data_IF_988179328785
#
_entry.id   IF_988179328785
#
_cell.length_a   1.000
_cell.length_b   1.000
_cell.length_c   1.000
_cell.angle_alpha   90.00
_cell.angle_beta   90.00
_cell.angle_gamma   90.00
#
_symmetry.space_group_name_H-M   'P 1'
#
loop_
_entity.id
_entity.type
_entity.pdbx_description
1 polymer ?
#
# COMPACT_ATOMS: atom_id res chain seq x y z
N UNK A 1 -4.35 36.70 -128.99
CA UNK A 1 -4.00 37.06 -127.94
C UNK A 1 -4.10 35.59 -127.04
N UNK A 2 -2.55 35.00 -126.74
CA UNK A 2 -2.94 33.90 -126.51
C UNK A 2 -3.11 33.27 -125.41
N UNK A 3 -3.96 32.12 -125.07
CA UNK A 3 -4.04 31.36 -123.75
C UNK A 3 -3.06 30.07 -123.66
N UNK A 4 -2.09 30.12 -122.85
CA UNK A 4 -1.45 28.65 -122.16
C UNK A 4 -2.16 27.74 -121.24
N UNK A 5 -2.44 26.90 -121.22
CA UNK A 5 -2.96 26.33 -120.16
C UNK A 5 -1.52 25.23 -119.69
N UNK A 6 -1.44 24.78 -118.57
CA UNK A 6 0.10 23.88 -118.51
C UNK A 6 -0.76 22.66 -118.03
N UNK A 7 -0.68 21.90 -118.66
CA UNK A 7 -1.04 20.45 -118.40
C UNK A 7 0.45 19.93 -117.37
N UNK A 8 -0.32 20.21 -115.75
CA UNK A 8 1.02 19.53 -114.89
C UNK A 8 0.82 18.42 -114.75
N UNK A 9 0.77 17.14 -115.02
CA UNK A 9 0.95 15.39 -114.76
C UNK A 9 1.64 15.83 -113.11
N UNK A 10 1.12 15.71 -112.04
CA UNK A 10 1.96 15.44 -110.55
C UNK A 10 1.54 13.66 -110.85
N UNK A 11 2.41 12.87 -111.31
CA UNK A 11 2.90 11.94 -110.36
C UNK A 11 3.06 12.07 -108.90
N UNK A 12 2.24 12.30 -108.43
CA UNK A 12 1.85 11.59 -106.56
C UNK A 12 2.61 10.22 -106.13
N UNK A 13 4.32 10.94 -105.77
CA UNK A 13 4.54 9.31 -105.54
C UNK A 13 3.98 8.59 -104.55
N UNK A 14 3.91 7.28 -104.47
CA UNK A 14 3.05 6.30 -103.40
C UNK A 14 3.20 6.11 -102.46
N UNK A 15 4.58 6.97 -102.06
CA UNK A 15 5.02 7.03 -100.56
C UNK A 15 4.90 7.98 -99.56
N UNK A 16 4.05 9.34 -100.30
CA UNK A 16 3.61 10.01 -99.17
C UNK A 16 2.23 9.67 -98.55
N UNK A 17 0.72 8.64 -99.22
CA UNK A 17 0.29 7.96 -98.47
C UNK A 17 0.33 7.58 -97.71
N UNK A 18 1.33 6.35 -97.47
CA UNK A 18 1.37 5.96 -96.91
C UNK A 18 2.10 6.10 -95.01
N UNK A 19 3.28 7.44 -95.34
CA UNK A 19 3.42 7.82 -93.70
C UNK A 19 2.77 9.05 -93.18
N UNK A 20 1.32 9.46 -94.23
CA UNK A 20 0.48 10.30 -93.86
C UNK A 20 -0.51 9.24 -93.36
N UNK A 21 -0.86 8.03 -93.87
CA UNK A 21 -1.87 6.74 -93.19
C UNK A 21 -0.79 6.60 -91.60
N UNK A 22 0.49 6.47 -91.34
CA UNK A 22 1.17 6.21 -90.02
C UNK A 22 0.97 6.87 -89.25
N UNK A 23 0.93 8.46 -89.65
CA UNK A 23 0.57 9.91 -88.80
C UNK A 23 -0.43 9.43 -88.05
N UNK A 24 -1.37 9.88 -89.07
CA UNK A 24 -2.80 9.64 -88.82
C UNK A 24 -3.30 8.35 -87.39
N UNK A 25 -2.68 7.50 -87.90
CA UNK A 25 -2.65 6.09 -86.61
C UNK A 25 -1.81 6.86 -85.30
N UNK A 26 -1.10 7.39 -85.44
CA UNK A 26 -0.40 7.63 -84.28
C UNK A 26 -1.14 8.52 -83.49
N UNK A 27 -1.53 9.75 -84.16
CA UNK A 27 -2.43 10.58 -83.92
C UNK A 27 -3.83 10.39 -83.28
N UNK A 28 -4.72 9.19 -83.85
CA UNK A 28 -5.50 8.57 -83.01
C UNK A 28 -5.31 7.65 -81.83
N UNK A 29 -3.80 6.47 -82.05
CA UNK A 29 -3.85 6.21 -80.54
C UNK A 29 -3.47 7.14 -79.57
N UNK A 30 -2.66 8.59 -79.64
CA UNK A 30 -2.20 9.50 -78.81
C UNK A 30 -3.79 10.17 -78.48
N UNK A 31 -4.96 10.28 -79.46
CA UNK A 31 -6.40 10.45 -78.76
C UNK A 31 -7.25 9.77 -77.47
N UNK A 32 -6.98 8.33 -77.94
CA UNK A 32 -7.41 7.37 -77.19
C UNK A 32 -6.55 7.56 -76.01
N UNK A 33 -5.32 7.63 -76.12
CA UNK A 33 -4.16 7.42 -75.02
C UNK A 33 -4.84 9.12 -73.91
N UNK A 34 -5.07 10.16 -74.55
CA UNK A 34 -5.65 11.24 -73.66
C UNK A 34 -7.09 10.67 -73.24
N UNK A 35 -7.67 10.52 -73.64
CA UNK A 35 -9.17 10.20 -73.22
C UNK A 35 -9.22 8.76 -71.95
N UNK A 36 -8.49 7.96 -72.19
CA UNK A 36 -7.87 7.29 -71.18
C UNK A 36 -7.67 8.23 -69.76
N UNK A 37 -6.38 8.84 -70.13
CA UNK A 37 -5.91 10.02 -69.17
C UNK A 37 -6.75 10.58 -68.72
N UNK A 38 -7.99 11.17 -69.42
CA UNK A 38 -9.01 11.86 -69.04
C UNK A 38 -9.88 11.61 -68.27
N UNK A 39 -10.12 9.87 -68.31
CA UNK A 39 -11.43 9.71 -67.75
C UNK A 39 -10.59 8.82 -66.02
N UNK A 40 -8.97 8.48 -66.01
CA UNK A 40 -8.48 8.12 -64.76
C UNK A 40 -8.38 9.49 -64.10
N UNK A 41 -8.30 10.59 -64.90
CA UNK A 41 -8.07 11.91 -64.18
C UNK A 41 -9.46 12.30 -63.63
N UNK A 42 -10.39 12.01 -64.31
CA UNK A 42 -12.01 12.26 -63.60
C UNK A 42 -12.20 11.28 -62.15
N UNK A 43 -11.78 9.74 -62.24
CA UNK A 43 -11.84 9.19 -61.15
C UNK A 43 -10.75 9.34 -59.85
N UNK A 44 -9.94 9.78 -60.10
CA UNK A 44 -9.21 10.07 -59.37
C UNK A 44 -9.86 11.68 -58.45
N UNK A 45 -9.99 12.29 -58.81
CA UNK A 45 -10.97 13.27 -58.71
C UNK A 45 -12.20 13.13 -58.14
N UNK A 46 -12.84 12.05 -58.16
CA UNK A 46 -14.03 11.51 -57.65
C UNK A 46 -13.66 10.82 -56.43
N UNK A 47 -12.36 10.33 -56.33
CA UNK A 47 -11.86 9.52 -55.31
C UNK A 47 -11.78 10.70 -54.27
N UNK A 48 -10.86 11.64 -54.36
CA UNK A 48 -10.37 12.60 -53.55
C UNK A 48 -11.36 13.82 -52.99
N UNK A 49 -12.48 13.53 -54.28
CA UNK A 49 -13.62 14.34 -53.39
C UNK A 49 -14.59 13.26 -52.30
N UNK A 50 -14.24 12.42 -52.47
CA UNK A 50 -15.23 11.26 -51.79
C UNK A 50 -14.27 11.31 -50.52
N UNK A 51 -12.97 11.09 -50.51
CA UNK A 51 -12.16 11.13 -49.29
C UNK A 51 -11.97 12.22 -48.50
N UNK A 52 -12.50 13.49 -48.97
CA UNK A 52 -12.54 14.95 -48.73
C UNK A 52 -14.10 15.05 -47.75
N UNK A 53 -14.71 14.40 -48.21
CA UNK A 53 -15.92 14.07 -47.88
C UNK A 53 -16.45 13.37 -46.72
N UNK A 54 -15.80 12.26 -46.24
CA UNK A 54 -15.22 11.18 -45.36
C UNK A 54 -14.65 11.66 -44.24
N UNK A 55 -13.35 12.64 -44.56
CA UNK A 55 -12.65 13.32 -43.69
C UNK A 55 -13.84 14.41 -42.91
N UNK A 56 -14.60 15.45 -43.48
CA UNK A 56 -15.40 15.98 -43.04
C UNK A 56 -16.07 15.42 -42.01
N UNK A 57 -16.48 14.44 -42.23
CA UNK A 57 -17.86 13.36 -41.94
C UNK A 57 -17.01 13.10 -40.17
N UNK A 58 -15.87 12.42 -40.47
CA UNK A 58 -15.33 11.97 -39.33
C UNK A 58 -14.41 13.25 -38.06
N UNK A 59 -14.32 14.40 -38.47
CA UNK A 59 -13.98 15.34 -38.10
C UNK A 59 -15.53 16.36 -37.27
N UNK A 60 -16.55 15.73 -37.85
CA UNK A 60 -17.49 16.34 -37.41
C UNK A 60 -18.37 15.49 -36.10
N UNK A 61 -18.08 14.20 -36.32
CA UNK A 61 -18.19 13.35 -35.38
C UNK A 61 -17.08 13.47 -34.00
N UNK A 62 -16.06 13.82 -34.70
CA UNK A 62 -14.75 13.98 -33.59
C UNK A 62 -15.15 15.48 -32.43
N UNK A 63 -15.55 16.08 -32.92
CA UNK A 63 -16.29 17.47 -32.18
C UNK A 63 -17.43 17.52 -31.96
N UNK A 64 -18.27 16.61 -31.73
CA UNK A 64 -19.64 16.02 -31.10
C UNK A 64 -19.31 15.53 -29.69
N UNK A 65 -18.31 14.09 -29.80
CA UNK A 65 -17.75 13.62 -28.65
C UNK A 65 -16.34 14.18 -27.79
N UNK A 66 -15.92 15.45 -28.20
CA UNK A 66 -15.25 16.46 -27.78
C UNK A 66 -16.44 17.32 -26.68
N UNK A 67 -17.76 17.65 -27.45
CA UNK A 67 -18.58 18.40 -26.27
C UNK A 67 -19.01 17.51 -25.46
N UNK A 68 -18.95 16.26 -25.83
CA UNK A 68 -19.90 15.07 -24.91
C UNK A 68 -18.75 15.43 -23.66
N UNK A 69 -17.88 15.05 -24.01
CA UNK A 69 -16.46 14.84 -23.14
C UNK A 69 -16.75 15.79 -22.20
N UNK A 70 -16.70 17.31 -22.88
CA UNK A 70 -16.44 18.60 -21.60
C UNK A 70 -17.60 18.74 -21.19
N UNK A 71 -18.94 18.08 -21.30
CA UNK A 71 -20.28 18.39 -20.88
C UNK A 71 -20.17 17.12 -19.19
N UNK A 72 -19.37 15.98 -19.96
CA UNK A 72 -18.76 14.68 -18.60
C UNK A 72 -18.51 15.46 -17.83
N UNK A 73 -17.13 16.50 -18.26
CA UNK A 73 -15.70 17.16 -17.19
C UNK A 73 -16.78 18.29 -16.24
N UNK A 74 -17.33 18.85 -16.83
CA UNK A 74 -18.40 19.75 -16.40
C UNK A 74 -19.26 18.71 -15.01
N UNK A 75 -19.61 18.28 -15.20
CA UNK A 75 -20.62 17.22 -14.29
C UNK A 75 -19.68 16.62 -13.27
N UNK A 76 -18.60 15.96 -13.56
CA UNK A 76 -17.57 15.16 -12.54
C UNK A 76 -17.19 16.53 -11.65
N UNK A 77 -16.76 17.75 -12.18
CA UNK A 77 -16.48 18.92 -11.22
C UNK A 77 -17.57 18.81 -10.41
N UNK A 78 -18.74 19.30 -10.96
CA UNK A 78 -19.91 19.69 -9.59
C UNK A 78 -20.14 18.60 -8.89
N UNK A 79 -20.31 16.86 -9.35
CA UNK A 79 -20.09 16.41 -8.33
C UNK A 79 -19.02 16.23 -7.26
N UNK A 80 -17.72 16.52 -7.59
CA UNK A 80 -16.71 16.76 -6.91
C UNK A 80 -17.27 17.83 -5.92
N UNK A 81 -17.57 18.86 -6.03
CA UNK A 81 -17.81 20.20 -5.58
C UNK A 81 -18.80 19.50 -3.89
N UNK A 82 -19.97 18.71 -4.57
CA UNK A 82 -20.74 18.17 -3.84
C UNK A 82 -20.38 17.70 -2.82
N UNK A 83 -19.71 16.45 -3.00
CA UNK A 83 -18.92 15.71 -2.44
C UNK A 83 -18.04 16.47 -1.19
N UNK A 84 -16.84 17.68 -1.58
CA UNK A 84 -16.01 18.43 -0.99
C UNK A 84 -17.08 18.99 0.15
N UNK A 85 -18.25 19.36 -0.51
CA UNK A 85 -19.13 20.11 0.78
C UNK A 85 -19.77 19.40 1.87
N UNK A 86 -20.39 17.60 1.40
CA UNK A 86 -20.86 16.90 2.10
C UNK A 86 -19.71 16.16 3.61
N UNK A 87 -18.40 15.83 2.82
CA UNK A 87 -17.40 15.69 3.58
C UNK A 87 -17.33 17.00 4.56
N UNK A 88 -16.53 18.24 4.19
CA UNK A 88 -16.62 19.46 5.28
C UNK A 88 -17.94 19.89 6.39
N UNK A 89 -19.12 19.03 5.74
CA UNK A 89 -20.20 18.96 6.59
C UNK A 89 -20.23 17.41 7.99
N UNK A 90 -19.63 16.70 7.33
CA UNK A 90 -19.36 15.43 7.88
C UNK A 90 -18.55 15.42 9.12
N UNK A 91 -17.39 16.37 8.81
CA UNK A 91 -16.43 16.97 9.44
C UNK A 91 -16.56 17.64 10.65
N UNK A 92 -17.56 18.98 10.78
CA UNK A 92 -17.95 19.76 11.59
C UNK A 92 -19.16 18.85 12.04
N UNK A 93 -19.52 18.03 11.82
CA UNK A 93 -20.61 17.20 12.82
C UNK A 93 -20.04 16.51 13.98
N UNK A 94 -18.88 15.86 13.27
CA UNK A 94 -18.33 14.82 13.67
C UNK A 94 -17.04 15.77 14.91
N UNK A 95 -16.50 17.04 14.87
CA UNK A 95 -15.76 17.97 15.60
C UNK A 95 -17.35 18.49 16.83
N UNK A 96 -18.29 18.84 16.32
CA UNK A 96 -19.20 18.84 17.26
C UNK A 96 -19.58 18.05 18.47
N UNK A 97 -19.84 16.58 17.71
CA UNK A 97 -20.56 16.00 18.97
C UNK A 97 -18.71 15.15 19.59
N UNK A 98 -17.80 15.41 19.04
CA UNK A 98 -16.67 15.61 19.80
C UNK A 98 -16.41 16.22 20.97
N UNK A 99 -16.40 17.66 20.82
CA UNK A 99 -16.93 18.24 21.84
C UNK A 99 -18.18 18.54 22.60
N UNK A 100 -18.76 17.75 22.30
CA UNK A 100 -19.76 17.58 23.57
C UNK A 100 -19.77 16.35 23.97
N UNK A 101 -19.16 15.59 23.89
CA UNK A 101 -17.99 14.62 24.64
C UNK A 101 -17.47 14.56 25.42
N UNK A 102 -16.25 15.46 25.48
CA UNK A 102 -15.30 16.37 25.78
C UNK A 102 -16.14 17.20 26.85
N UNK A 103 -17.23 18.11 26.62
CA UNK A 103 -17.46 18.59 28.09
C UNK A 103 -18.17 17.68 29.04
N UNK A 104 -19.36 16.63 28.26
CA UNK A 104 -20.08 16.05 29.33
C UNK A 104 -18.84 14.91 30.37
N UNK A 105 -17.63 14.56 29.62
CA UNK A 105 -16.77 13.42 30.74
C UNK A 105 -16.21 15.10 31.73
N UNK A 106 -15.83 16.04 31.38
CA UNK A 106 -14.98 16.86 32.02
C UNK A 106 -16.27 17.30 33.49
N UNK A 107 -17.45 17.73 32.68
CA UNK A 107 -18.63 17.71 34.04
C UNK A 107 -18.75 16.36 35.04
N UNK A 108 -18.79 15.12 34.42
CA UNK A 108 -18.38 14.43 35.64
C UNK A 108 -17.40 13.95 35.79
N UNK A 109 -15.82 14.42 35.71
CA UNK A 109 -14.64 14.87 36.25
C UNK A 109 -15.12 15.77 37.15
N UNK A 110 -15.45 16.60 37.34
CA UNK A 110 -15.33 17.74 38.63
C UNK A 110 -16.69 17.45 39.28
N UNK A 111 -17.63 16.55 38.89
CA UNK A 111 -18.71 16.24 40.03
C UNK A 111 -17.80 15.07 40.70
N UNK A 112 -17.03 14.19 40.41
CA UNK A 112 -16.17 13.39 40.95
C UNK A 112 -15.29 14.18 41.81
N UNK A 113 -14.52 14.86 41.78
CA UNK A 113 -14.18 15.64 42.60
C UNK A 113 -14.43 16.42 43.65
N UNK A 114 -15.43 17.24 43.46
CA UNK A 114 -16.22 17.41 44.31
C UNK A 114 -16.90 16.85 45.45
N UNK A 115 -17.50 15.34 44.89
CA UNK A 115 -17.28 14.15 45.72
C UNK A 115 -16.18 13.50 46.92
N UNK A 116 -15.03 13.55 46.16
CA UNK A 116 -13.97 12.99 46.81
C UNK A 116 -12.96 14.48 47.59
N UNK A 117 -13.46 15.54 47.20
CA UNK A 117 -13.25 16.62 48.10
C UNK A 117 -14.67 16.45 49.46
N UNK A 118 -15.66 16.28 49.29
CA UNK A 118 -16.50 16.12 50.24
C UNK A 118 -16.09 14.36 50.90
N UNK A 119 -15.73 13.61 51.20
CA UNK A 119 -15.28 12.03 51.19
C UNK A 119 -13.83 12.44 52.26
N UNK A 120 -13.11 13.19 51.91
CA UNK A 120 -12.07 13.88 51.83
C UNK A 120 -12.42 14.39 53.70
N UNK A 121 -13.12 15.47 53.55
CA UNK A 121 -13.82 16.71 54.68
C UNK A 121 -14.44 15.81 55.80
N UNK A 122 -15.27 14.59 55.06
CA UNK A 122 -15.50 13.59 56.51
C UNK A 122 -14.91 12.62 56.97
N UNK A 123 -13.65 12.50 56.22
CA UNK A 123 -12.59 11.56 56.74
C UNK A 123 -11.85 12.22 57.93
N UNK A 124 -11.61 13.61 57.40
CA UNK A 124 -10.79 14.76 58.28
C UNK A 124 -11.56 14.94 59.90
N UNK A 125 -13.22 14.91 59.67
CA UNK A 125 -13.80 15.15 60.84
C UNK A 125 -14.05 13.91 61.91
N UNK A 126 -14.00 12.90 60.75
CA UNK A 126 -13.75 11.41 61.78
C UNK A 126 -12.62 10.82 62.51
N UNK A 127 -11.62 11.74 61.79
CA UNK A 127 -10.50 11.26 62.26
C UNK A 127 -10.44 12.42 63.52
N UNK A 128 -10.65 13.87 63.54
CA UNK A 128 -11.05 14.41 64.53
C UNK A 128 -11.80 14.16 66.12
N UNK A 129 -13.12 13.77 65.66
CA UNK A 129 -13.84 12.93 66.47
C UNK A 129 -12.80 11.96 67.05
N UNK A 130 -12.47 10.63 66.47
CA UNK A 130 -11.75 9.80 67.14
C UNK A 130 -10.29 10.57 68.21
N UNK A 131 -9.60 11.24 67.81
CA UNK A 131 -8.29 11.82 68.40
C UNK A 131 -8.99 12.92 69.94
N UNK A 132 -10.71 13.55 69.53
CA UNK A 132 -11.06 14.18 70.54
C UNK A 132 -11.48 13.10 71.82
N UNK A 133 -12.03 11.72 71.25
CA UNK A 133 -12.84 10.90 72.04
C UNK A 133 -11.38 10.47 73.04
N UNK A 134 -10.29 9.88 71.96
CA UNK A 134 -8.61 9.58 72.83
C UNK A 134 -8.42 10.68 73.84
N UNK A 135 -8.60 11.51 73.55
CA UNK A 135 -8.16 12.75 74.64
C UNK A 135 -9.18 12.70 75.75
N UNK A 136 -10.26 13.13 75.44
CA UNK A 136 -11.37 12.68 76.63
C UNK A 136 -11.11 11.67 77.46
N UNK A 137 -10.81 10.11 77.02
CA UNK A 137 -10.48 9.12 77.98
C UNK A 137 -9.44 9.16 78.45
N UNK A 138 -8.32 9.86 77.94
CA UNK A 138 -7.34 10.08 78.87
C UNK A 138 -7.11 10.92 79.73
N UNK A 139 -8.03 11.91 79.37
CA UNK A 139 -8.45 12.63 81.08
C UNK A 139 -9.13 12.48 81.73
N UNK A 140 -10.33 11.45 81.50
CA UNK A 140 -10.66 10.65 82.78
C UNK A 140 -10.16 10.11 82.98
N UNK A 141 -8.94 9.12 82.86
CA UNK A 141 -7.84 8.17 83.34
C UNK A 141 -7.16 9.01 84.51
N UNK A 142 -6.54 10.53 83.84
CA UNK A 142 -5.86 11.24 84.47
C UNK A 142 -6.77 11.77 85.57
N UNK A 143 -7.57 11.89 85.87
CA UNK A 143 -8.87 12.33 86.86
C UNK A 143 -8.77 10.88 88.10
N UNK A 144 -9.34 9.71 87.22
CA UNK A 144 -9.19 9.41 88.18
C UNK A 144 -8.34 8.64 88.91
N UNK A 145 -6.54 8.71 88.31
CA UNK A 145 -5.44 8.50 89.10
C UNK A 145 -5.37 9.39 90.36
N UNK A 146 -5.87 11.03 89.72
CA UNK A 146 -5.66 11.94 90.70
C UNK A 146 -6.50 11.70 92.20
N UNK A 147 -7.47 11.37 91.94
CA UNK A 147 -9.16 10.74 93.02
C UNK A 147 -7.79 10.00 93.49
N UNK A 148 -7.64 9.02 93.13
CA UNK A 148 -7.03 7.67 94.13
C UNK A 148 -5.77 8.59 94.90
N UNK A 149 -5.04 8.83 94.60
CA UNK A 149 -4.26 9.65 95.35
C UNK A 149 -4.48 10.78 96.04
N UNK A 150 -5.64 11.32 95.95
CA UNK A 150 -6.28 12.36 96.88
C UNK A 150 -6.76 11.84 98.28
N UNK A 151 -7.18 10.57 98.33
CA UNK A 151 -7.66 9.73 99.13
C UNK A 151 -6.82 8.42 100.36
N UNK A 152 -5.45 8.82 99.39
CA UNK A 152 -4.36 8.16 100.44
C UNK A 152 -4.18 8.92 101.89
N UNK A 153 -4.26 8.05 103.28
CA UNK A 153 -4.28 8.54 104.44
C UNK A 153 -2.56 9.57 104.03
N UNK A 154 -2.71 10.66 104.93
CA UNK A 154 -1.36 11.22 105.18
C UNK A 154 -0.39 10.40 105.93
N UNK A 155 0.13 9.77 105.75
CA UNK A 155 1.17 8.76 106.69
C UNK A 155 1.78 8.37 105.96
N UNK A 156 2.44 9.22 105.41
CA UNK A 156 4.22 8.63 104.61
C UNK A 156 5.42 9.72 104.40
N UNK A 157 5.43 10.32 105.81
CA UNK A 157 6.86 10.84 105.67
C UNK A 157 8.31 9.93 105.94
N UNK A 158 8.30 9.49 104.98
CA UNK A 158 9.79 9.03 104.93
C UNK A 158 10.74 9.74 103.75
N UNK A 159 11.68 10.31 103.75
CA UNK A 159 12.74 10.36 102.84
C UNK A 159 13.50 9.38 102.16
N UNK A 160 14.05 8.97 101.14
CA UNK A 160 15.67 8.66 101.40
C UNK A 160 16.67 9.03 100.65
N UNK A 161 17.57 10.01 101.05
CA UNK A 161 19.19 9.76 100.46
C UNK A 161 19.55 8.82 100.68
N UNK A 162 21.19 8.70 100.04
CA UNK A 162 21.44 9.09 99.15
C UNK A 162 22.05 8.58 97.95
N UNK A 163 23.34 8.61 97.32
CA UNK A 163 24.44 8.26 96.56
C UNK A 163 24.20 7.76 95.05
N UNK A 164 25.30 7.79 93.83
CA UNK A 164 26.37 8.31 94.01
C UNK A 164 26.69 7.03 92.62
N UNK A 165 26.96 7.94 91.92
CA UNK A 165 27.57 7.00 90.68
C UNK A 165 27.91 7.57 89.33
N UNK A 166 29.07 7.84 89.54
CA UNK A 166 30.11 9.14 88.73
C UNK A 166 29.91 7.70 86.81
N UNK A 167 29.64 7.16 86.15
CA UNK A 167 30.79 7.25 84.89
C UNK A 167 30.03 7.88 83.54
N UNK A 168 31.45 8.43 83.02
CA UNK A 168 31.86 9.12 81.61
C UNK A 168 30.92 8.49 80.85
N UNK A 169 30.81 9.27 79.32
CA UNK A 169 30.75 8.77 78.52
C UNK A 169 30.25 9.77 77.19
N UNK A 170 30.58 10.73 76.54
CA UNK A 170 30.50 11.49 75.59
C UNK A 170 30.21 10.43 74.46
N UNK A 171 29.82 10.59 73.66
CA UNK A 171 30.14 11.39 72.37
C UNK A 171 28.58 12.53 71.89
N UNK A 172 29.21 13.91 71.32
CA UNK A 172 28.34 14.42 70.36
C UNK A 172 28.48 13.52 68.99
N UNK A 173 27.47 13.70 68.26
CA UNK A 173 26.86 13.72 66.94
C UNK A 173 25.69 14.08 66.63
N UNK A 174 25.79 15.72 65.55
CA UNK A 174 24.67 16.58 65.61
C UNK A 174 23.59 16.02 64.43
N UNK A 175 22.37 16.08 64.12
CA UNK A 175 21.48 15.32 63.62
C UNK A 175 21.31 16.24 62.35
N UNK A 176 21.44 14.71 61.32
CA UNK A 176 20.93 14.88 59.77
C UNK A 176 19.49 14.13 59.48
N UNK A 177 18.82 15.31 59.43
CA UNK A 177 17.07 15.18 58.44
C UNK A 177 17.43 14.43 57.22
N UNK A 178 16.93 13.55 56.77
CA UNK A 178 16.38 12.97 55.70
C UNK A 178 15.33 11.63 55.74
N UNK A 179 14.26 11.88 55.28
CA UNK A 179 13.06 11.01 55.72
C UNK A 179 13.04 9.87 54.77
N UNK A 180 12.48 8.72 55.36
CA UNK A 180 12.71 7.07 55.30
C UNK A 180 11.30 7.08 54.13
N UNK A 181 11.52 6.62 52.97
CA UNK A 181 11.00 6.22 51.60
C UNK A 181 10.41 4.75 52.92
N UNK A 182 9.00 4.16 53.15
CA UNK A 182 8.98 2.95 53.09
C UNK A 182 8.56 2.03 51.69
N UNK A 183 9.24 1.20 51.29
CA UNK A 183 8.95 0.92 50.42
C UNK A 183 7.97 -0.68 51.04
N UNK A 184 6.78 -0.39 50.27
CA UNK A 184 5.91 -1.23 50.08
C UNK A 184 6.38 -2.53 49.64
N UNK A 185 7.02 -3.75 49.91
CA UNK A 185 7.36 -5.22 49.16
C UNK A 185 5.96 -5.49 48.67
N UNK A 186 5.71 -5.52 47.45
CA UNK A 186 4.49 -6.30 47.04
C UNK A 186 5.01 -7.24 46.15
N UNK A 187 3.90 -8.50 46.60
CA UNK A 187 4.01 -10.02 46.31
C UNK A 187 3.68 -10.17 44.74
N UNK A 188 4.31 -10.43 44.35
CA UNK A 188 4.43 -11.46 43.08
C UNK A 188 3.10 -12.40 42.71
N UNK A 189 2.73 -12.37 41.86
CA UNK A 189 1.39 -14.00 41.10
C UNK A 189 2.41 -14.78 41.04
N UNK A 190 2.59 -16.09 41.43
CA UNK A 190 3.39 -16.97 40.93
C UNK A 190 2.20 -17.53 39.16
N UNK A 191 3.17 -17.76 38.37
CA UNK A 191 2.59 -18.05 37.32
C UNK A 191 2.59 -19.78 37.28
N UNK A 192 1.22 -20.51 37.74
CA UNK A 192 1.14 -22.02 37.17
C UNK A 192 1.74 -21.88 35.71
N UNK A 193 2.77 -22.56 35.61
CA UNK A 193 3.13 -23.43 34.33
C UNK A 193 3.03 -24.46 34.43
N UNK A 194 1.46 -25.41 33.49
CA UNK A 194 0.97 -26.47 33.30
C UNK A 194 2.28 -27.27 31.74
N UNK A 195 2.60 -28.43 32.20
CA UNK A 195 3.35 -28.87 31.19
C UNK A 195 2.27 -30.09 30.78
N UNK A 196 2.18 -29.54 29.16
CA UNK A 196 1.49 -30.43 28.05
C UNK A 196 2.26 -31.56 27.36
N UNK A 197 1.58 -32.43 27.22
CA UNK A 197 2.57 -34.01 26.72
C UNK A 197 3.12 -34.18 25.57
N UNK A 198 4.41 -34.84 25.42
CA UNK A 198 4.70 -35.34 24.44
C UNK A 198 3.66 -36.07 23.30
N UNK A 199 3.72 -35.98 22.27
CA UNK A 199 3.26 -37.19 21.14
C UNK A 199 4.25 -37.54 20.89
N UNK A 200 4.71 -38.78 20.85
CA UNK A 200 5.98 -39.19 20.35
C UNK A 200 4.99 -39.88 18.76
N UNK A 201 5.78 -40.17 17.94
CA UNK A 201 5.76 -41.42 16.70
C UNK A 201 5.47 -40.48 15.45
N UNK A 202 5.59 -40.93 14.30
CA UNK A 202 6.28 -42.13 13.68
C UNK A 202 7.60 -41.51 12.89
N UNK A 203 8.19 -42.39 12.67
CA UNK A 203 9.37 -42.51 11.12
C UNK A 203 8.89 -43.21 9.90
N UNK A 204 9.44 -42.75 8.95
CA UNK A 204 9.28 -43.17 7.63
C UNK A 204 10.29 -41.92 6.52
N UNK A 205 11.48 -42.08 6.10
CA UNK A 205 12.37 -43.47 5.28
C UNK A 205 11.35 -43.76 4.20
N UNK A 206 12.04 -43.05 3.05
CA UNK A 206 12.45 -43.37 1.30
C UNK A 206 13.44 -42.89 1.33
N UNK A 207 14.13 -43.75 0.67
CA UNK A 207 15.96 -43.23 0.38
C UNK A 207 16.12 -43.46 -0.90
N UNK A 208 17.01 -42.33 -1.40
CA UNK A 208 18.02 -43.03 -2.84
C UNK A 208 17.71 -42.10 -4.21
N UNK A 209 18.40 -41.34 -4.16
CA UNK A 209 18.44 -40.87 -6.20
C UNK A 209 19.54 -40.45 -6.17
N UNK A 210 20.71 -40.86 -7.09
CA UNK A 210 22.09 -40.43 -6.70
C UNK A 210 22.60 -38.83 -8.18
N UNK A 211 23.58 -38.13 -7.58
CA UNK A 211 24.49 -37.58 -8.92
C UNK A 211 24.13 -36.57 -9.93
N UNK A 212 25.44 -35.82 -10.27
CA UNK A 212 26.64 -35.94 -9.96
C UNK A 212 27.40 -34.20 -9.47
N UNK A 213 27.79 -33.96 -8.53
CA UNK A 213 29.24 -33.57 -9.00
C UNK A 213 29.62 -32.80 -9.54
N UNK A 214 29.80 -31.47 -9.54
CA UNK A 214 30.71 -31.02 -9.70
C UNK A 214 31.37 -30.20 -9.26
N UNK A 215 32.94 -30.23 -9.11
CA UNK A 215 34.46 -29.36 -9.30
C UNK A 215 34.30 -28.14 -8.51
N UNK A 216 35.10 -28.41 -7.27
CA UNK A 216 35.97 -27.25 -6.61
C UNK A 216 36.87 -26.47 -7.72
N UNK A 217 36.37 -24.78 -7.10
CA UNK A 217 37.62 -23.81 -8.14
C UNK A 217 37.75 -23.27 -6.43
N UNK A 218 38.96 -23.21 -6.26
CA UNK A 218 39.73 -22.57 -5.21
C UNK A 218 40.26 -21.14 -5.68
N UNK A 219 40.51 -20.07 -4.91
CA UNK A 219 41.31 -19.59 -5.44
C UNK A 219 41.12 -17.91 -5.59
N UNK A 220 40.22 -16.87 -4.82
CA UNK A 220 40.58 -15.52 -4.88
C UNK A 220 40.91 -14.86 -3.74
N UNK A 221 42.06 -14.45 -3.46
CA UNK A 221 42.98 -13.70 -2.24
C UNK A 221 41.85 -12.49 -2.00
N UNK A 222 41.90 -11.88 -0.99
CA UNK A 222 41.19 -10.50 -0.93
C UNK A 222 42.22 -9.38 -0.84
N UNK A 223 41.70 -8.43 -1.75
CA UNK A 223 42.79 -7.16 -1.45
C UNK A 223 42.49 -6.27 -0.36
N UNK A 224 43.35 -5.78 0.59
CA UNK A 224 43.65 -4.67 0.75
C UNK A 224 42.31 -3.64 1.72
N UNK A 225 42.32 -3.45 2.97
CA UNK A 225 41.95 -2.24 4.33
C UNK A 225 42.31 -0.64 3.04
N UNK A 226 41.66 0.11 2.94
CA UNK A 226 42.06 1.26 2.61
C UNK A 226 41.27 2.27 3.61
N UNK A 227 41.40 2.70 4.51
CA UNK A 227 40.93 3.57 5.44
C UNK A 227 41.10 4.77 4.75
N UNK A 228 39.51 5.46 4.00
CA UNK A 228 39.52 7.05 3.35
C UNK A 228 38.03 7.43 3.99
N UNK A 229 38.24 8.55 5.45
CA UNK A 229 37.08 9.21 5.73
C UNK A 229 37.04 10.32 4.73
N UNK A 230 35.76 10.43 3.90
CA UNK A 230 35.36 12.00 3.57
C UNK A 230 34.60 12.19 3.53
N UNK A 231 33.40 13.12 3.91
CA UNK A 231 32.10 13.61 4.60
C UNK A 231 31.62 13.67 3.19
N UNK A 232 30.93 12.38 2.93
CA UNK A 232 29.91 13.29 1.78
C UNK A 232 28.72 13.64 2.34
N UNK A 233 28.47 14.97 2.63
CA UNK A 233 27.04 15.86 2.66
C UNK A 233 26.08 15.06 1.93
N UNK A 234 25.54 14.62 2.11
CA UNK A 234 24.25 13.74 1.07
C UNK A 234 23.18 14.80 1.63
N UNK A 235 23.01 15.97 0.72
CA UNK A 235 22.03 17.13 0.30
C UNK A 235 20.85 16.00 -0.15
N UNK A 236 19.90 16.18 0.80
CA UNK A 236 18.50 15.80 1.22
C UNK A 236 17.94 16.20 0.16
N UNK A 237 17.81 16.12 -1.39
CA UNK A 237 16.92 15.81 -2.45
C UNK A 237 15.77 15.87 -1.96
N UNK A 238 14.88 16.86 -1.66
CA UNK A 238 13.26 16.71 -1.23
C UNK A 238 12.75 16.33 -3.05
N UNK A 239 12.92 15.11 -3.20
CA UNK A 239 12.57 14.48 -4.74
C UNK A 239 11.18 13.72 -3.92
N UNK A 240 10.49 13.27 -5.09
CA UNK A 240 8.93 12.12 -4.80
C UNK A 240 9.43 11.66 -4.39
N UNK A 241 8.48 10.66 -3.22
CA UNK A 241 8.88 9.54 -2.17
C UNK A 241 8.49 8.34 -2.73
N UNK A 242 9.06 8.17 -4.29
CA UNK A 242 9.19 6.59 -4.25
C UNK A 242 10.16 6.04 -3.98
N UNK A 243 9.52 4.81 -2.84
CA UNK A 243 10.30 3.99 -2.38
C UNK A 243 11.59 3.10 -3.18
N UNK A 244 12.67 3.41 -3.01
CA UNK A 244 14.08 3.16 -4.11
C UNK A 244 14.06 1.56 -4.21
N UNK A 245 13.36 1.18 -5.11
CA UNK A 245 13.25 -0.29 -5.94
C UNK A 245 14.64 -1.28 -5.34
N UNK A 246 14.36 -2.47 -4.66
CA UNK A 246 16.06 -2.86 -4.49
C UNK A 246 17.20 -2.99 -5.01
N UNK A 247 16.71 -2.75 -6.22
CA UNK A 247 17.80 -2.42 -7.93
C UNK A 247 17.34 -0.68 -8.51
N UNK A 248 18.04 -0.45 -8.92
CA UNK A 248 17.76 0.88 -10.03
C UNK A 248 16.49 0.22 -11.42
N UNK A 249 15.84 0.91 -11.46
CA UNK A 249 14.63 0.75 -12.36
C UNK A 249 15.47 1.37 -13.58
N UNK A 250 15.07 0.94 -14.98
CA UNK A 250 15.45 1.14 -16.47
C UNK A 250 14.94 2.44 -16.49
N UNK A 251 15.37 3.25 -17.28
CA UNK A 251 14.73 4.84 -17.37
C UNK A 251 13.72 4.89 -17.63
N UNK A 252 13.39 4.29 -18.89
CA UNK A 252 12.50 4.01 -20.30
C UNK A 252 10.98 3.24 -19.13
N UNK A 253 11.56 2.39 -18.18
CA UNK A 253 10.40 1.88 -17.29
C UNK A 253 9.76 2.43 -16.14
N UNK A 254 11.01 3.56 -15.71
CA UNK A 254 10.79 4.55 -14.37
C UNK A 254 10.11 5.55 -15.34
N UNK A 255 10.20 6.29 -15.95
CA UNK A 255 9.31 7.28 -16.77
C UNK A 255 7.82 6.75 -17.17
N UNK A 256 7.94 5.47 -17.72
CA UNK A 256 6.41 5.09 -17.54
C UNK A 256 5.45 4.55 -16.33
N UNK A 257 6.29 4.45 -15.46
CA UNK A 257 5.60 4.55 -14.27
C UNK A 257 5.17 5.92 -13.55
N UNK A 258 5.94 6.53 -13.70
CA UNK A 258 5.75 7.84 -13.57
C UNK A 258 4.72 8.74 -14.13
N UNK A 259 4.27 8.30 -15.56
CA UNK A 259 3.37 9.02 -16.19
C UNK A 259 1.71 7.93 -15.65
N UNK A 260 2.11 7.21 -15.03
CA UNK A 260 0.88 6.21 -14.19
C UNK A 260 0.03 6.67 -13.30
N UNK A 261 -1.44 7.13 -13.15
CA UNK A 261 -1.67 7.35 -12.03
C UNK A 261 -1.81 6.80 -10.60
N UNK A 262 -0.82 7.65 -9.75
CA UNK A 262 -1.79 7.05 -7.94
C UNK A 262 -2.97 6.82 -8.01
N UNK A 263 -2.84 5.44 -7.19
CA UNK A 263 -4.39 4.86 -6.90
C UNK A 263 -4.48 4.78 -5.19
N UNK A 264 -5.19 5.30 -4.89
CA UNK A 264 -5.38 5.64 -3.54
C UNK A 264 -6.06 3.85 -3.11
N UNK A 265 -5.51 3.27 -2.61
CA UNK A 265 -6.58 1.67 -2.17
C UNK A 265 -6.63 1.65 -0.70
N UNK A 266 -8.53 1.18 -0.24
CA UNK A 266 -8.67 0.91 0.79
C UNK A 266 -8.03 -0.35 1.46
N UNK A 267 -6.86 -1.05 1.28
CA UNK A 267 -6.37 -2.15 1.67
C UNK A 267 -5.93 -1.73 3.26
N UNK A 268 -6.33 -2.45 4.09
CA UNK A 268 -5.23 -2.28 5.37
C UNK A 268 -4.02 -2.87 4.88
N UNK A 269 -3.11 -2.42 5.41
CA UNK A 269 -2.18 -3.24 5.36
C UNK A 269 -1.48 -3.16 6.57
N UNK A 270 -2.37 -3.96 7.10
CA UNK A 270 -1.94 -4.86 8.54
C UNK A 270 -2.00 -6.24 8.17
N UNK A 271 -2.92 -6.41 7.17
CA UNK A 271 -2.86 -7.76 6.92
C UNK A 271 -1.90 -8.47 6.38
N UNK A 272 -1.40 -9.34 7.36
CA UNK A 272 -0.64 -9.98 7.21
C UNK A 272 -0.73 -11.47 7.15
N UNK A 273 -0.01 -12.56 5.80
CA UNK A 273 -0.55 -13.99 5.49
C UNK A 273 0.81 -14.52 5.59
N UNK A 274 0.30 -15.92 5.50
CA UNK A 274 1.59 -16.54 5.28
C UNK A 274 0.97 -17.62 3.68
N UNK A 275 2.13 -17.98 3.05
CA UNK A 275 1.59 -19.18 1.79
C UNK A 275 0.70 -20.03 2.39
N UNK A 276 1.20 -21.02 3.49
CA UNK A 276 1.03 -22.03 4.27
C UNK A 276 -0.93 -21.52 3.96
N UNK A 277 -1.11 -20.60 4.74
CA UNK A 277 -2.51 -20.01 4.53
C UNK A 277 -3.18 -19.93 3.70
N UNK A 278 -2.76 -19.15 2.54
CA UNK A 278 -3.00 -19.13 1.38
C UNK A 278 -3.21 -20.19 0.64
N UNK A 279 -2.62 -21.19 0.63
CA UNK A 279 -2.77 -22.69 -0.46
C UNK A 279 -4.15 -23.01 0.53
N UNK A 280 -3.77 -23.34 2.05
CA UNK A 280 -5.00 -23.49 2.46
C UNK A 280 -6.40 -23.24 2.30
N UNK A 281 -6.73 -22.18 1.68
CA UNK A 281 -8.11 -20.97 2.24
C UNK A 281 -8.15 -20.91 0.74
N UNK A 282 -7.70 -20.75 -0.55
CA UNK A 282 -7.64 -20.48 -2.03
C UNK A 282 -7.34 -22.05 -2.47
N UNK A 283 -6.20 -22.26 -2.37
CA UNK A 283 -5.97 -23.70 -3.30
C UNK A 283 -4.48 -23.20 -3.74
N UNK A 284 -4.35 -24.35 -4.94
CA UNK A 284 -3.40 -23.75 -6.02
C UNK A 284 -1.76 -24.57 -4.74
N UNK A 285 -0.92 -24.29 -5.98
CA UNK A 285 1.04 -24.89 -5.80
C UNK A 285 1.70 -23.72 -4.64
N UNK A 286 1.91 -24.10 -3.81
CA UNK A 286 3.53 -23.42 -2.77
C UNK A 286 4.27 -22.38 -3.59
N UNK A 287 4.70 -23.22 -4.99
CA UNK A 287 5.93 -22.88 -5.80
C UNK A 287 5.79 -21.69 -6.89
N UNK A 288 4.56 -21.59 -7.43
CA UNK A 288 4.66 -20.48 -8.86
C UNK A 288 4.72 -19.55 -8.22
N UNK A 289 5.40 -18.15 -8.64
CA UNK A 289 5.14 -16.69 -9.09
C UNK A 289 3.34 -16.65 -9.84
N UNK A 290 2.98 -17.53 -10.72
CA UNK A 290 1.43 -17.60 -11.05
C UNK A 290 0.86 -18.59 -10.49
N UNK A 291 0.19 -18.89 -9.46
CA UNK A 291 -0.54 -19.52 -8.16
C UNK A 291 -2.05 -19.68 -9.58
N UNK A 292 -2.22 -20.98 -10.24
CA UNK A 292 -3.54 -21.55 -11.35
C UNK A 292 -4.13 -22.46 -9.69
N UNK A 293 -5.37 -22.42 -9.36
CA UNK A 293 -5.77 -23.14 -9.00
C UNK A 293 -6.69 -24.01 -9.95
N UNK A 294 -6.31 -25.67 -9.69
CA UNK A 294 -7.06 -25.96 -10.64
C UNK A 294 -8.56 -26.52 -9.89
N UNK A 295 -9.38 -26.29 -10.39
CA UNK A 295 -11.05 -26.52 -10.38
C UNK A 295 -11.28 -27.60 -9.27
N UNK A 296 -10.43 -28.51 -9.02
CA UNK A 296 -10.85 -29.67 -8.60
C UNK A 296 -10.31 -29.62 -7.10
N UNK A 297 -9.21 -28.68 -6.87
CA UNK A 297 -8.75 -28.27 -5.59
C UNK A 297 -9.00 -26.55 -5.05
N UNK A 298 -9.94 -26.27 -5.76
CA UNK A 298 -10.05 -25.03 -5.67
C UNK A 298 -11.23 -24.72 -4.19
N UNK A 299 -11.05 -23.78 -3.16
CA UNK A 299 -11.59 -23.76 -1.83
C UNK A 299 -12.60 -22.80 -2.03
N UNK A 300 -13.80 -22.51 -0.71
CA UNK A 300 -14.74 -22.35 -1.02
C UNK A 300 -14.81 -20.92 -1.32
N UNK A 301 -13.55 -20.08 -0.79
CA UNK A 301 -13.77 -18.71 -0.61
C UNK A 301 -12.94 -18.52 -2.05
N UNK A 302 -12.13 -19.19 -2.70
CA UNK A 302 -11.71 -19.03 -4.22
C UNK A 302 -12.74 -19.12 -5.06
N UNK A 303 -13.53 -20.18 -4.93
CA UNK A 303 -15.43 -20.23 -5.60
C UNK A 303 -16.09 -19.07 -5.41
N UNK A 304 -16.18 -18.95 -4.16
CA UNK A 304 -17.29 -17.83 -3.58
C UNK A 304 -16.42 -16.51 -4.55
N UNK A 305 -15.21 -16.13 -4.36
CA UNK A 305 -14.88 -14.53 -5.08
C UNK A 305 -14.52 -15.18 -6.47
N UNK A 306 -14.76 -16.47 -7.01
CA UNK A 306 -14.17 -16.55 -8.64
C UNK A 306 -12.83 -16.55 -8.65
N UNK A 307 -12.04 -16.76 -7.87
CA UNK A 307 -10.47 -16.50 -7.75
C UNK A 307 -9.91 -17.75 -8.40
N UNK A 308 -9.43 -17.73 -10.00
CA UNK A 308 -9.34 -18.77 -10.75
C UNK A 308 -7.52 -18.59 -10.31
N UNK A 309 -7.00 -17.46 -10.44
CA UNK A 309 -5.60 -17.21 -10.43
C UNK A 309 -4.87 -15.94 -9.51
N UNK A 310 -3.98 -16.58 -9.30
CA UNK A 310 -3.61 -14.81 -8.27
C UNK A 310 -2.09 -15.14 -8.33
N UNK A 311 -1.40 -13.85 -8.05
CA UNK A 311 0.08 -13.52 -8.03
C UNK A 311 0.82 -13.88 -6.54
N UNK A 312 1.71 -14.29 -6.66
CA UNK A 312 2.38 -14.08 -5.39
C UNK A 312 4.43 -13.70 -5.65
N UNK A 313 4.59 -12.83 -5.87
CA UNK A 313 5.66 -12.71 -6.11
C UNK A 313 6.88 -12.38 -5.06
N UNK A 314 8.26 -13.02 -5.00
CA UNK A 314 8.71 -12.71 -3.62
C UNK A 314 9.47 -11.36 -4.57
N UNK A 315 9.44 -10.18 -3.51
CA UNK A 315 9.81 -9.28 -3.69
C UNK A 315 11.61 -8.98 -3.80
N UNK A 316 12.59 -10.46 -3.00
CA UNK A 316 13.55 -10.68 -3.33
C UNK A 316 14.10 -10.54 -4.11
N UNK A 317 13.19 -11.33 -5.54
CA UNK A 317 13.46 -12.05 -6.63
C UNK A 317 12.64 -10.67 -7.94
N UNK A 318 12.02 -10.14 -7.15
CA UNK A 318 10.95 -9.33 -8.25
C UNK A 318 11.34 -7.69 -7.18
N UNK A 319 12.31 -7.37 -7.62
CA UNK A 319 12.49 -6.06 -6.72
C UNK A 319 12.13 -4.65 -7.47
N UNK A 320 11.22 -4.99 -8.48
CA UNK A 320 10.47 -3.98 -9.03
C UNK A 320 8.76 -3.60 -9.10
N UNK A 321 8.49 -4.76 -8.23
CA UNK A 321 6.99 -4.99 -7.64
C UNK A 321 6.62 -3.92 -6.96
N UNK A 322 5.25 -3.89 -6.61
CA UNK A 322 4.81 -2.55 -5.94
C UNK A 322 5.09 -2.87 -4.52
N UNK A 323 5.25 -1.73 -4.01
CA UNK A 323 6.20 -1.87 -2.35
C UNK A 323 4.37 -1.73 -1.46
N UNK A 324 3.92 -0.67 -1.64
CA UNK A 324 2.55 -0.69 -0.99
C UNK A 324 1.19 -0.53 -2.16
N UNK A 325 0.27 -0.90 -1.68
CA UNK A 325 -0.71 -1.44 -2.29
C UNK A 325 -1.53 -0.04 -3.08
N UNK A 326 -1.74 0.07 -4.55
CA UNK A 326 -2.44 0.98 -5.33
C UNK A 326 -0.98 1.40 -6.11
N UNK A 327 -0.06 1.26 -6.23
CA UNK A 327 1.56 1.60 -6.57
C UNK A 327 1.25 0.62 -8.06
N UNK A 328 2.07 1.17 -8.85
CA UNK A 328 2.75 0.55 -10.22
C UNK A 328 3.90 0.15 -10.43
N UNK A 329 4.27 -1.20 -10.96
CA UNK A 329 5.47 -1.92 -10.73
C UNK A 329 5.61 -2.90 -11.96
N UNK A 330 6.61 -3.90 -11.57
CA UNK A 330 7.27 -4.90 -12.34
C UNK A 330 7.28 -5.90 -11.78
N UNK A 331 6.52 -7.45 -13.07
CA UNK A 331 7.66 -8.35 -12.21
C UNK A 331 8.27 -9.25 -13.35
N UNK A 332 9.17 -9.81 -12.87
CA UNK A 332 10.30 -10.69 -13.55
C UNK A 332 9.80 -12.32 -13.64
N UNK A 333 8.92 -12.59 -14.48
CA UNK A 333 8.63 -13.61 -15.40
C UNK A 333 9.39 -14.53 -15.79
N UNK A 334 9.41 -15.93 -15.44
CA UNK A 334 10.54 -16.96 -15.70
C UNK A 334 10.80 -16.97 -17.15
N UNK A 335 11.32 -17.47 -18.04
CA UNK A 335 11.51 -17.70 -19.28
C UNK A 335 10.87 -19.18 -20.06
N UNK A 336 10.55 -19.88 -18.88
CA UNK A 336 9.64 -20.93 -19.09
C UNK A 336 8.01 -21.13 -19.79
N UNK A 337 7.03 -21.63 -19.06
CA UNK A 337 5.97 -21.88 -19.43
C UNK A 337 5.08 -20.50 -19.63
N UNK A 338 5.62 -19.57 -18.81
CA UNK A 338 4.95 -18.49 -18.16
C UNK A 338 5.14 -17.55 -18.85
N UNK A 339 6.22 -17.09 -20.20
CA UNK A 339 6.58 -16.61 -21.12
C UNK A 339 5.12 -16.05 -21.92
N UNK A 340 4.31 -17.22 -22.31
CA UNK A 340 2.97 -17.15 -22.76
C UNK A 340 1.48 -16.38 -21.95
N UNK A 341 2.38 -16.50 -20.84
CA UNK A 341 1.29 -16.42 -19.36
C UNK A 341 1.00 -14.61 -19.57
N UNK A 342 -0.24 -14.09 -19.97
CA UNK A 342 -0.57 -13.00 -20.09
C UNK A 342 -0.35 -12.18 -21.50
N UNK A 343 -0.22 -12.79 -22.74
CA UNK A 343 -0.83 -11.99 -23.65
C UNK A 343 -1.80 -11.07 -24.10
N UNK A 344 -3.16 -11.35 -23.14
CA UNK A 344 -4.09 -10.60 -22.85
C UNK A 344 -3.85 -10.08 -21.50
N UNK A 345 -4.17 -8.67 -21.12
CA UNK A 345 -4.26 -7.82 -20.49
C UNK A 345 -5.18 -9.15 -18.91
N UNK A 346 -4.71 -9.38 -18.07
CA UNK A 346 -5.78 -10.23 -16.97
C UNK A 346 -5.67 -9.42 -15.67
N UNK A 347 -7.09 -9.81 -15.05
CA UNK A 347 -6.88 -9.02 -13.75
C UNK A 347 -7.17 -9.90 -12.72
N UNK A 348 -5.80 -9.75 -11.70
CA UNK A 348 -5.29 -10.32 -10.48
C UNK A 348 -5.20 -10.21 -9.47
N UNK A 349 -5.61 -11.03 -8.31
CA UNK A 349 -5.09 -10.82 -7.04
C UNK A 349 -3.88 -10.62 -6.92
N UNK A 350 -2.86 -9.86 -6.16
CA UNK A 350 -1.73 -9.98 -5.88
C UNK A 350 -1.58 -9.96 -4.67
N UNK A 351 -0.63 -10.90 -3.85
CA UNK A 351 -0.07 -11.33 -2.75
C UNK A 351 1.69 -10.77 -3.40
N UNK A 352 2.35 -10.00 -1.96
CA UNK A 352 3.39 -10.06 -2.29
C UNK A 352 3.95 -10.77 -1.21
N UNK A 353 5.44 -11.55 -1.01
CA UNK A 353 5.80 -12.43 -0.43
C UNK A 353 7.15 -11.18 -0.07
N UNK A 354 7.09 -11.07 1.34
CA UNK A 354 8.53 -9.96 2.02
C UNK A 354 9.39 -11.18 2.93
N UNK A 355 10.39 -10.96 2.52
CA UNK A 355 11.50 -11.66 3.76
C UNK A 355 11.20 -11.26 5.42
N UNK A 356 10.53 -12.00 6.37
CA UNK A 356 11.14 -11.30 7.89
C UNK A 356 12.14 -11.57 8.46
N UNK A 357 12.49 -10.07 8.95
CA UNK A 357 13.80 -9.93 9.00
C UNK A 357 14.57 -10.89 10.33
N UNK A 358 15.68 -11.69 9.50
CA UNK A 358 16.41 -12.91 10.27
C UNK A 358 15.84 -14.47 10.14
N UNK A 359 14.39 -14.34 9.49
CA UNK A 359 13.87 -15.82 9.52
C UNK A 359 14.19 -16.60 7.99
N UNK A 360 13.67 -17.64 7.42
CA UNK A 360 13.83 -18.11 6.22
C UNK A 360 11.88 -17.72 5.72
N UNK A 361 11.14 -17.74 7.07
CA UNK A 361 9.91 -17.38 6.79
C UNK A 361 9.36 -15.91 6.03
N UNK A 362 8.16 -16.10 4.78
CA UNK A 362 7.91 -14.95 3.99
C UNK A 362 6.56 -14.63 4.67
N UNK A 363 6.68 -13.83 4.73
CA UNK A 363 5.25 -12.72 5.07
C UNK A 363 4.47 -12.40 4.27
N UNK A 364 3.69 -12.56 3.73
CA UNK A 364 2.53 -12.25 2.38
C UNK A 364 1.62 -11.11 2.67
N UNK A 365 1.87 -10.06 1.89
CA UNK A 365 1.06 -8.75 2.26
C UNK A 365 0.20 -9.16 1.37
N UNK A 366 -1.33 -8.28 1.44
CA UNK A 366 -2.77 -8.14 0.28
C UNK A 366 -1.94 -7.01 -0.45
N UNK A 367 -2.10 -6.40 -1.62
CA UNK A 367 -1.90 -5.89 -2.48
C UNK A 367 -3.09 -5.18 -3.45
N UNK A 368 -3.84 -6.34 -3.52
CA UNK A 368 -4.97 -5.64 -3.68
C UNK A 368 -5.22 -6.06 -5.50
N UNK A 369 -6.12 -5.72 -6.39
CA UNK A 369 -6.41 -6.25 -7.50
C UNK A 369 -5.19 -5.16 -8.73
N UNK A 370 -4.79 -6.33 -9.77
CA UNK A 370 -3.86 -6.01 -10.80
C UNK A 370 -3.95 -5.94 -12.00
N UNK A 371 -4.00 -4.88 -13.08
CA UNK A 371 -4.35 -5.86 -14.52
C UNK A 371 -2.50 -5.95 -14.82
N UNK A 372 -2.50 -6.95 -15.37
CA UNK A 372 -0.93 -7.64 -15.37
C UNK A 372 -1.16 -8.02 -17.03
N UNK A 373 -0.50 -7.50 -17.99
CA UNK A 373 -0.25 -7.26 -19.72
C UNK A 373 1.60 -7.63 -19.46
N UNK A 374 1.79 -8.48 -20.31
CA UNK A 374 3.00 -8.90 -20.98
C UNK A 374 3.28 -7.65 -21.59
N UNK A 375 5.09 -7.32 -21.34
CA UNK A 375 5.04 -5.50 -21.39
C UNK A 375 5.32 -5.66 -22.99
N UNK A 376 5.22 -4.98 -23.60
CA UNK A 376 5.92 -4.83 -25.28
C UNK A 376 7.61 -4.93 -25.09
N UNK A 377 8.14 -6.18 -25.37
CA UNK A 377 9.58 -6.09 -25.45
C UNK A 377 10.26 -6.34 -26.78
N UNK A 378 10.66 -4.90 -27.20
CA UNK A 378 11.24 -5.09 -28.89
C UNK A 378 12.95 -5.74 -28.17
N UNK A 379 13.23 -5.70 -27.13
CA UNK A 379 13.87 -6.56 -26.88
C UNK A 379 14.44 -7.76 -26.45
N UNK A 380 15.24 -8.56 -26.85
CA UNK A 380 15.09 -10.42 -27.15
C UNK A 380 15.88 -10.70 -25.99
N UNK A 381 15.63 -10.15 -24.77
CA UNK A 381 16.43 -11.54 -23.72
C UNK A 381 15.67 -11.69 -22.51
N UNK A 382 14.66 -10.37 -21.89
CA UNK A 382 13.61 -10.60 -20.99
C UNK A 382 12.22 -10.21 -20.73
N UNK A 383 11.47 -10.99 -20.60
CA UNK A 383 10.21 -10.38 -20.83
C UNK A 383 9.99 -9.66 -18.99
N UNK A 384 9.61 -8.56 -18.98
CA UNK A 384 8.96 -8.32 -17.58
C UNK A 384 7.51 -8.13 -18.32
N UNK A 385 6.12 -8.14 -16.75
CA UNK A 385 5.21 -7.73 -17.35
C UNK A 385 4.87 -6.95 -16.33
N UNK A 386 3.83 -5.66 -17.26
CA UNK A 386 3.73 -4.53 -16.03
C UNK A 386 2.24 -4.64 -15.06
N UNK A 387 2.89 -4.38 -13.56
CA UNK A 387 1.65 -4.79 -12.80
C UNK A 387 0.75 -3.08 -12.97
N UNK A 388 -0.60 -3.02 -13.61
CA UNK A 388 -1.02 -1.98 -13.20
C UNK A 388 -2.15 -2.15 -12.83
N UNK A 389 -2.16 -1.13 -11.29
CA UNK A 389 -4.01 -0.64 -10.63
C UNK A 389 -4.48 -0.21 -11.99
N UNK A 390 -5.86 -1.10 -11.45
CA UNK A 390 -7.04 -0.86 -12.31
C UNK A 390 -7.72 -0.40 -10.99
N UNK A 391 -8.30 0.74 -10.38
CA UNK A 391 -9.89 0.85 -9.47
C UNK A 391 -10.78 0.72 -10.27
N UNK A 392 -11.60 -0.83 -10.11
CA UNK A 392 -12.83 -0.49 -10.33
C UNK A 392 -13.85 -0.73 -8.67
N UNK A 393 -14.11 0.34 -8.86
CA UNK A 393 -15.38 0.79 -7.92
C UNK A 393 -16.40 -0.50 -8.13
N UNK A 394 -16.35 -1.55 -7.07
CA UNK A 394 -17.10 -2.54 -6.96
C UNK A 394 -18.60 -1.90 -6.69
N UNK A 395 -19.33 -1.73 -7.73
CA UNK A 395 -20.51 -1.33 -8.19
C UNK A 395 -21.75 -2.71 -7.71
N UNK A 396 -21.55 -3.20 -6.44
CA UNK A 396 -22.63 -4.71 -6.34
C UNK A 396 -24.13 -3.64 -7.02
N UNK A 397 -23.95 -4.18 -8.30
CA UNK A 397 -25.56 -4.37 -8.43
C UNK A 397 -26.12 -5.56 -7.68
N UNK A 398 -26.36 -5.16 -6.72
CA UNK A 398 -27.70 -6.08 -6.26
C UNK A 398 -28.55 -5.91 -6.61
N UNK A 399 -29.40 -6.21 -8.08
CA UNK A 399 -30.45 -6.58 -8.44
C UNK A 399 -31.66 -6.96 -7.43
N UNK A 400 -32.36 -6.45 -6.75
CA UNK A 400 -33.36 -6.41 -6.13
C UNK A 400 -34.76 -7.01 -6.94
N UNK A 401 -34.40 -8.50 -7.22
CA UNK A 401 -35.63 -9.36 -7.66
C UNK A 401 -36.61 -9.13 -6.56
N UNK A 402 -37.69 -7.93 -6.96
CA UNK A 402 -38.89 -8.18 -6.19
C UNK A 402 -39.74 -9.55 -6.59
N UNK A 403 -40.55 -9.21 -5.21
CA UNK A 403 -41.45 -10.14 -5.04
C UNK A 403 -42.59 -9.77 -5.71
#
# INVERSE_FOLDING_TARGET
>A
MSTDSPSSSAECQPNDYALRRDLMREWAADLDQLAVLQDELTKSRAELEWTRCENIAQNSAIEVLRRDTEVYKEEIATQRSELQKLQNNVDRETYRQLLENYWTVQAELDKTKIELDRQTTAFAELQRQKDEEQMAHMNRLRAEILSIFAQAPAGFNAAPTPAGGTVQGRPQVSPQLAPTSSNTTRPQPESITRPLPHCANTSSLITTGNGPRTENISGVKPPIKGEHEDDIIIVESSGPKHAKYLTALPEGRRKELEESPEFVTDVDKSTVFTRGFLSATLGGSHQPLIVKIAKQKQKSLAESCNIEKFLVPNQNQNPWCPRFPGEHGYMFVGLGNERETFQEPERLNLFLSVPTGGSKALEVTYMGFYEVSSGCTTQRRRVAHTITHRATQLRGDHGQQGK
#
